data_IF_981492228959
#
_entry.id   IF_981492228959
#
_cell.length_a   1.000
_cell.length_b   1.000
_cell.length_c   1.000
_cell.angle_alpha   90.00
_cell.angle_beta   90.00
_cell.angle_gamma   90.00
#
_symmetry.space_group_name_H-M   'P 1'
#
loop_
_entity.id
_entity.type
_entity.pdbx_description
1 polymer ?
#
# COMPACT_ATOMS: atom_id res chain seq x y z
N UNK A 1 14.60 -13.37 0.64
CA UNK A 1 13.49 -13.14 1.04
C UNK A 1 12.59 -11.61 0.12
N UNK A 2 11.89 -11.41 -0.52
CA UNK A 2 11.08 -10.76 -1.39
C UNK A 2 10.81 -10.26 -0.86
N UNK A 3 10.71 -9.19 0.00
CA UNK A 3 10.05 -8.23 0.48
C UNK A 3 8.76 -7.11 -0.33
N UNK A 4 7.64 -7.09 0.14
CA UNK A 4 6.91 -6.15 -0.56
C UNK A 4 6.90 -5.07 -0.35
N UNK A 5 7.07 -3.92 -0.86
CA UNK A 5 7.07 -2.32 -0.61
C UNK A 5 5.87 -2.04 -0.71
N UNK A 6 5.17 -1.85 0.45
CA UNK A 6 4.08 -0.82 0.31
C UNK A 6 4.40 0.69 0.93
N UNK A 7 3.69 1.42 -0.02
CA UNK A 7 3.33 3.01 0.38
C UNK A 7 2.14 3.46 1.31
N UNK A 8 2.29 4.01 1.84
CA UNK A 8 0.96 4.70 2.79
C UNK A 8 0.76 6.01 2.31
N UNK A 9 -0.20 6.23 1.31
CA UNK A 9 -0.15 8.02 0.70
C UNK A 9 -1.89 8.28 1.64
N UNK A 10 -1.97 9.42 1.77
CA UNK A 10 -3.28 10.05 2.30
C UNK A 10 -3.36 11.44 2.02
N UNK A 11 -4.45 11.33 1.03
CA UNK A 11 -4.67 12.96 0.68
C UNK A 11 -3.53 13.25 -1.10
N UNK A 12 -2.99 12.30 -0.86
CA UNK A 12 -1.78 12.08 -2.53
C UNK A 12 -0.54 12.16 -1.47
N UNK A 13 -0.24 12.84 -0.22
CA UNK A 13 0.59 12.81 0.16
C UNK A 13 1.26 11.05 0.69
N UNK A 14 3.03 11.23 0.74
CA UNK A 14 3.30 10.21 1.71
C UNK A 14 3.22 9.98 2.77
N UNK A 15 2.81 9.45 3.47
CA UNK A 15 3.11 9.15 5.06
C UNK A 15 3.69 8.23 5.68
N UNK A 16 4.25 7.21 4.75
CA UNK A 16 5.14 6.26 5.33
C UNK A 16 5.49 4.67 4.31
N UNK A 17 6.08 4.45 4.58
CA UNK A 17 6.95 2.81 3.93
C UNK A 17 6.65 2.03 5.08
N UNK A 18 6.12 1.08 4.43
CA UNK A 18 5.52 -0.20 5.29
C UNK A 18 6.53 -1.40 4.34
N UNK A 19 6.80 -2.29 5.32
CA UNK A 19 8.02 -3.46 4.45
C UNK A 19 6.83 -4.94 4.35
N UNK A 20 5.80 -5.11 3.89
CA UNK A 20 5.14 -6.29 3.67
C UNK A 20 5.74 -7.48 3.79
N UNK A 21 6.34 -8.16 4.57
CA UNK A 21 6.40 -9.58 4.23
C UNK A 21 5.60 -10.66 3.18
N UNK A 22 5.64 -11.64 2.39
CA UNK A 22 5.21 -11.82 1.17
C UNK A 22 4.09 -13.05 1.80
N UNK A 23 4.17 -13.42 2.90
CA UNK A 23 3.33 -14.35 3.51
C UNK A 23 2.19 -13.12 3.87
N UNK A 24 2.39 -12.04 4.33
CA UNK A 24 1.51 -11.00 4.81
C UNK A 24 0.13 -10.59 3.92
N UNK A 25 -0.87 -11.04 3.98
CA UNK A 25 -2.24 -10.06 3.17
C UNK A 25 -2.24 -8.65 3.00
N UNK A 26 -2.16 -8.35 1.94
CA UNK A 26 -2.30 -6.89 1.64
C UNK A 26 -3.56 -6.43 1.94
N UNK A 27 -3.81 -5.39 2.64
CA UNK A 27 -4.89 -4.95 2.93
C UNK A 27 -5.99 -4.50 2.18
N UNK A 28 -7.12 -4.30 2.20
CA UNK A 28 -8.23 -4.49 1.11
C UNK A 28 -8.83 -3.22 0.66
N UNK A 29 -9.33 -2.75 -0.19
CA UNK A 29 -10.74 -1.30 -0.22
C UNK A 29 -11.16 -1.44 0.68
N UNK A 30 -11.54 -0.44 1.61
CA UNK A 30 -12.46 0.06 2.39
C UNK A 30 -12.20 -0.75 3.97
N UNK A 31 -11.11 -1.35 4.00
CA UNK A 31 -10.55 -1.95 5.35
C UNK A 31 -9.90 -0.93 5.91
N UNK A 32 -10.26 -1.35 7.78
CA UNK A 32 -9.63 -0.33 8.45
C UNK A 32 -8.01 -0.37 8.96
N UNK A 33 -7.44 0.33 8.88
CA UNK A 33 -5.97 0.42 8.80
C UNK A 33 -5.66 1.36 9.87
N UNK A 34 -5.23 1.04 11.18
CA UNK A 34 -4.49 1.50 12.66
C UNK A 34 -2.92 2.12 11.87
N UNK A 35 -2.66 3.97 11.59
CA UNK A 35 -1.23 3.92 11.49
C UNK A 35 -0.95 5.08 12.03
N UNK A 36 0.46 5.22 12.80
CA UNK A 36 0.38 6.51 13.98
C UNK A 36 -0.10 6.66 15.35
N UNK A 37 -1.48 5.27 15.19
CA UNK A 37 -2.37 5.20 16.66
C UNK A 37 -3.85 6.31 16.31
N UNK A 38 -3.54 6.57 14.44
CA UNK A 38 -4.83 7.45 13.66
C UNK A 38 -5.52 6.03 13.09
N UNK A 39 -6.75 6.03 12.74
CA UNK A 39 -7.24 4.91 12.08
C UNK A 39 -7.99 5.69 11.09
N UNK A 40 -7.35 4.77 10.24
CA UNK A 40 -7.83 5.31 8.39
C UNK A 40 -8.58 4.24 7.68
N UNK A 41 -9.56 4.43 7.09
CA UNK A 41 -9.54 3.51 5.90
C UNK A 41 -9.02 3.32 4.65
N UNK A 42 -8.86 2.12 4.01
CA UNK A 42 -8.21 2.08 2.91
C UNK A 42 -8.93 2.78 1.49
N UNK A 43 -8.82 3.92 0.79
CA UNK A 43 -9.07 4.25 -0.12
C UNK A 43 -9.48 3.58 -1.51
N UNK A 44 -8.26 3.04 -1.68
CA UNK A 44 -7.50 2.94 -2.92
C UNK A 44 -6.49 2.20 -2.91
N UNK A 45 -6.07 1.00 -3.73
CA UNK A 45 -4.99 -0.08 -3.46
C UNK A 45 -4.51 0.44 -5.36
N UNK A 46 -3.45 0.36 -5.48
CA UNK A 46 -2.37 0.61 -6.89
C UNK A 46 -1.43 -0.28 -6.76
N UNK A 47 -0.87 -1.46 -7.83
CA UNK A 47 0.19 -2.39 -7.88
C UNK A 47 1.48 -1.48 -8.72
N UNK A 48 2.25 -1.01 -8.41
CA UNK A 48 3.26 -0.63 -9.43
C UNK A 48 4.38 -1.99 -9.65
N UNK A 49 4.60 -2.58 -11.45
CA UNK A 49 5.43 -3.23 -11.33
C UNK A 49 6.70 -2.25 -12.23
N UNK A 50 7.58 -2.21 -11.57
CA UNK A 50 9.07 -2.05 -11.72
C UNK A 50 9.40 -2.59 -13.57
N UNK A 51 8.96 -2.19 -14.41
CA UNK A 51 9.10 -2.49 -15.99
C UNK A 51 10.97 -2.46 -16.24
N UNK A 52 10.74 -3.99 -16.14
CA UNK A 52 12.43 -3.93 -17.01
C UNK A 52 11.85 -3.81 -18.33
N UNK A 53 13.03 -3.06 -19.49
CA UNK A 53 12.75 -2.70 -20.81
C UNK A 53 13.50 -3.48 -21.64
N UNK A 54 13.59 -4.61 -20.74
CA UNK A 54 14.08 -6.34 -21.56
C UNK A 54 12.67 -7.53 -21.04
N UNK A 55 12.09 -8.03 -22.24
CA UNK A 55 11.00 -8.96 -22.10
C UNK A 55 10.85 -9.90 -21.58
N UNK A 56 12.12 -10.18 -20.08
CA UNK A 56 11.72 -11.26 -19.24
C UNK A 56 10.86 -10.95 -18.18
N UNK A 57 10.02 -11.53 -17.84
CA UNK A 57 8.29 -12.01 -16.97
C UNK A 57 9.47 -11.25 -15.66
N UNK A 58 8.65 -10.44 -15.60
CA UNK A 58 9.04 -9.63 -13.69
C UNK A 58 9.52 -10.84 -12.67
N UNK A 59 10.91 -10.57 -12.54
CA UNK A 59 11.34 -11.02 -11.31
C UNK A 59 10.88 -10.94 -9.62
N UNK A 60 10.61 -9.25 -10.27
CA UNK A 60 10.80 -8.53 -8.86
C UNK A 60 9.54 -8.45 -8.06
N UNK A 61 9.55 -7.93 -7.09
CA UNK A 61 8.20 -7.53 -6.32
C UNK A 61 7.80 -6.27 -6.71
N UNK A 62 6.64 -6.27 -6.62
CA UNK A 62 5.76 -4.72 -7.03
C UNK A 62 5.61 -3.83 -5.72
N UNK A 63 5.72 -2.82 -6.17
CA UNK A 63 5.32 -1.80 -5.09
C UNK A 63 4.53 -1.78 -4.68
N UNK A 64 3.33 -1.53 -3.61
CA UNK A 64 2.19 -1.48 -3.64
C UNK A 64 1.74 -0.25 -3.16
N UNK A 65 1.05 0.57 -3.54
CA UNK A 65 0.18 1.64 -3.42
C UNK A 65 -0.85 2.01 -2.38
N UNK A 66 -1.36 2.63 -1.35
CA UNK A 66 -2.10 2.08 -0.37
C UNK A 66 -2.58 3.50 -0.25
N UNK A 67 -3.47 4.04 -0.63
CA UNK A 67 -4.45 5.66 -0.64
C UNK A 67 -5.24 5.35 0.63
N UNK A 68 -4.77 5.76 1.78
CA UNK A 68 -5.68 6.23 2.82
C UNK A 68 -6.47 7.21 3.10
N UNK A 69 -7.85 7.16 3.87
CA UNK A 69 -8.69 8.16 4.33
C UNK A 69 -8.71 8.43 5.59
N UNK A 70 -8.94 9.26 5.90
CA UNK A 70 -9.03 9.41 7.34
C UNK A 70 -10.80 9.23 7.60
N UNK A 71 -11.09 7.95 8.56
CA UNK A 71 -12.88 8.19 8.61
C UNK A 71 -13.46 9.67 9.31
N UNK A 72 -13.66 10.06 7.58
CA UNK A 72 -14.72 11.17 8.97
C UNK A 72 -15.74 10.65 10.12
N UNK A 73 -15.43 11.07 11.53
CA UNK A 73 -16.47 11.02 12.09
C UNK A 73 -18.07 11.89 11.98
N UNK A 74 -18.44 11.16 11.01
CA UNK A 74 -19.80 11.60 10.62
C UNK A 74 -20.56 11.77 11.88
N UNK A 75 -19.98 13.11 13.00
CA UNK A 75 -21.52 13.22 13.79
C UNK A 75 -22.57 14.04 12.87
#
# INVERSE_FOLDING_TARGET
MTEIVALLHHGGDLRGRIEIAPTTPLPRKGEILEYDGERFRVAEISHEYAGSPDGDVHTGPPTVHIEISRLRDRY
#
